data_IF_092079651889
#
_entry.id   IF_092079651889
#
_cell.length_a   1.000
_cell.length_b   1.000
_cell.length_c   1.000
_cell.angle_alpha   90.00
_cell.angle_beta   90.00
_cell.angle_gamma   90.00
#
_symmetry.space_group_name_H-M   'P 1'
#
loop_
_entity.id
_entity.type
_entity.pdbx_description
1 polymer ?
#
# COMPACT_ATOMS: atom_id res chain seq x y z
N UNK A 1 -16.84 23.36 36.59
CA UNK A 1 -16.81 24.52 37.63
C UNK A 1 -16.88 23.18 39.15
N UNK A 2 -17.59 22.73 38.85
CA UNK A 2 -17.84 21.57 40.62
C UNK A 2 -16.83 20.71 41.08
N UNK A 3 -16.16 20.03 40.00
CA UNK A 3 -15.12 19.16 39.56
C UNK A 3 -13.39 19.86 40.25
N UNK A 4 -13.76 21.13 39.56
CA UNK A 4 -12.56 22.54 39.80
C UNK A 4 -12.00 22.53 41.37
N UNK A 5 -13.31 22.08 42.58
CA UNK A 5 -13.05 22.61 43.39
C UNK A 5 -13.02 21.18 44.26
N UNK A 6 -13.27 19.93 44.22
CA UNK A 6 -13.35 18.16 44.45
C UNK A 6 -12.62 17.50 43.38
N UNK A 7 -11.13 18.11 43.06
CA UNK A 7 -10.85 17.34 42.23
C UNK A 7 -11.53 15.67 42.09
N UNK A 8 -11.54 14.39 42.67
CA UNK A 8 -11.91 13.23 42.87
C UNK A 8 -12.65 12.61 43.77
N UNK A 9 -13.27 13.60 44.71
CA UNK A 9 -13.97 13.23 45.94
C UNK A 9 -15.43 13.08 45.46
N UNK A 10 -16.23 12.29 45.21
CA UNK A 10 -17.44 11.77 44.27
C UNK A 10 -18.69 12.13 45.21
N UNK A 11 -18.17 11.83 46.46
CA UNK A 11 -19.02 11.96 47.60
C UNK A 11 -19.51 13.37 47.56
N UNK A 12 -18.38 13.89 47.86
CA UNK A 12 -19.02 15.80 48.22
C UNK A 12 -19.14 16.24 46.74
N UNK A 13 -19.22 15.78 45.34
CA UNK A 13 -19.32 16.22 44.30
C UNK A 13 -20.90 15.73 44.43
N UNK A 14 -21.48 14.29 44.77
CA UNK A 14 -22.99 14.19 44.94
C UNK A 14 -23.37 14.87 45.66
N UNK A 15 -23.25 15.14 47.15
CA UNK A 15 -23.48 16.17 48.31
C UNK A 15 -24.02 17.11 47.85
N UNK A 16 -23.15 17.66 46.70
CA UNK A 16 -23.49 19.41 47.02
C UNK A 16 -24.45 19.38 45.42
N UNK A 17 -24.35 18.16 44.54
CA UNK A 17 -25.08 18.05 43.39
C UNK A 17 -26.73 17.84 43.74
N UNK A 18 -27.04 16.82 44.84
CA UNK A 18 -28.10 16.79 45.53
C UNK A 18 -29.42 15.96 44.79
N UNK A 19 -28.95 16.20 43.62
CA UNK A 19 -30.66 15.41 42.79
C UNK A 19 -29.81 14.58 42.00
N UNK A 20 -28.93 13.97 42.42
CA UNK A 20 -28.06 12.97 41.33
C UNK A 20 -27.43 11.86 42.33
N UNK A 21 -27.44 10.50 41.94
CA UNK A 21 -26.73 9.58 42.83
C UNK A 21 -25.13 9.60 42.34
N UNK A 22 -23.86 9.23 43.24
CA UNK A 22 -22.31 9.16 43.06
C UNK A 22 -22.19 8.53 41.57
N UNK A 23 -22.90 7.69 41.11
CA UNK A 23 -22.77 6.97 39.76
C UNK A 23 -23.21 7.54 38.60
N UNK A 24 -24.34 8.11 38.64
CA UNK A 24 -25.22 9.27 37.94
C UNK A 24 -24.06 10.90 37.33
N UNK A 25 -23.50 11.27 38.44
CA UNK A 25 -22.33 12.03 38.79
C UNK A 25 -20.81 11.77 37.18
N UNK A 26 -21.03 10.58 37.94
CA UNK A 26 -19.16 9.90 36.98
C UNK A 26 -19.80 9.73 35.83
N UNK A 27 -20.94 9.29 35.44
CA UNK A 27 -21.45 8.63 34.08
C UNK A 27 -21.71 10.31 33.31
N UNK A 28 -21.74 10.79 33.58
CA UNK A 28 -22.07 12.25 33.22
C UNK A 28 -21.10 12.92 32.98
N UNK A 29 -20.23 13.01 33.84
CA UNK A 29 -18.94 13.67 34.13
C UNK A 29 -18.23 12.99 32.52
N UNK A 30 -18.12 11.20 32.61
CA UNK A 30 -17.41 10.88 31.54
C UNK A 30 -18.00 10.92 30.20
N UNK A 31 -19.23 11.03 29.88
CA UNK A 31 -19.76 11.48 28.61
C UNK A 31 -19.96 12.78 28.92
N UNK A 32 -19.28 13.97 28.94
CA UNK A 32 -19.17 15.35 28.83
C UNK A 32 -18.43 15.31 27.66
N UNK A 33 -18.65 15.88 26.64
CA UNK A 33 -18.31 16.16 24.95
C UNK A 33 -17.04 17.47 24.90
N UNK A 34 -16.12 16.67 25.77
CA UNK A 34 -14.98 17.53 25.73
C UNK A 34 -13.44 17.15 24.77
N UNK A 35 -14.10 16.15 24.18
CA UNK A 35 -13.27 15.92 22.82
C UNK A 35 -14.09 15.80 21.60
N UNK A 36 -14.71 15.80 22.09
CA UNK A 36 -15.70 15.45 20.36
C UNK A 36 -15.78 16.24 19.51
N UNK A 37 -15.79 17.63 20.34
CA UNK A 37 -16.07 18.98 19.31
C UNK A 37 -14.23 19.11 18.38
N UNK A 38 -13.44 18.50 19.33
CA UNK A 38 -12.04 18.02 18.84
C UNK A 38 -11.31 16.96 17.67
N UNK A 39 -12.52 15.98 17.82
CA UNK A 39 -12.31 14.85 17.27
C UNK A 39 -13.19 14.76 15.87
N UNK A 40 -14.29 15.16 15.83
CA UNK A 40 -15.54 15.31 14.63
C UNK A 40 -15.00 16.67 13.71
N UNK A 41 -13.66 17.07 13.27
CA UNK A 41 -13.16 17.82 11.96
C UNK A 41 -13.59 16.92 11.06
N UNK A 42 -14.82 16.82 10.19
CA UNK A 42 -15.81 16.35 9.56
C UNK A 42 -14.62 16.72 8.18
N UNK A 43 -14.13 17.24 8.14
CA UNK A 43 -13.61 17.80 6.77
C UNK A 43 -12.17 17.44 6.33
N UNK A 44 -11.66 16.37 7.47
CA UNK A 44 -10.93 15.94 7.35
C UNK A 44 -10.78 14.11 7.16
N UNK A 45 -11.63 13.90 6.63
CA UNK A 45 -12.22 12.59 6.06
C UNK A 45 -11.65 10.99 7.29
N UNK A 46 -12.08 10.73 8.00
CA UNK A 46 -11.83 9.42 8.95
C UNK A 46 -10.64 9.64 9.47
N UNK A 47 -10.51 11.01 10.44
CA UNK A 47 -9.47 12.07 10.64
C UNK A 47 -8.48 11.21 11.88
N UNK A 48 -8.16 10.30 11.71
CA UNK A 48 -6.95 9.49 12.60
C UNK A 48 -6.16 8.61 11.70
N UNK A 49 -6.43 8.02 10.43
CA UNK A 49 -5.36 7.13 9.79
C UNK A 49 -4.71 6.33 10.67
N UNK A 50 -3.22 6.57 10.10
CA UNK A 50 -2.78 5.29 10.87
C UNK A 50 -2.87 5.11 12.09
N UNK A 51 -2.96 6.52 12.82
CA UNK A 51 -3.20 7.19 14.21
C UNK A 51 -4.45 6.55 14.90
N UNK A 52 -5.40 5.86 13.96
CA UNK A 52 -6.41 5.43 14.79
C UNK A 52 -6.37 4.27 15.67
N UNK A 53 -4.94 3.20 15.30
CA UNK A 53 -4.44 2.08 15.95
C UNK A 53 -3.63 2.24 16.63
N UNK A 54 -3.70 2.57 17.79
CA UNK A 54 -2.08 2.63 18.75
C UNK A 54 -2.33 1.24 19.44
N UNK A 55 -1.10 0.71 19.39
CA UNK A 55 0.28 0.48 18.57
C UNK A 55 -0.07 0.94 17.45
N UNK A 56 0.84 2.19 16.82
CA UNK A 56 1.04 1.89 15.35
C UNK A 56 1.49 0.97 14.55
N UNK A 57 1.25 0.38 13.97
CA UNK A 57 2.09 -1.05 13.46
C UNK A 57 3.18 -0.51 12.77
N UNK A 58 4.60 -0.73 13.25
CA UNK A 58 5.91 -0.46 12.80
C UNK A 58 6.69 0.93 13.44
N UNK A 59 5.80 1.40 14.54
CA UNK A 59 6.52 2.47 15.02
C UNK A 59 7.64 2.29 15.68
N UNK A 60 7.50 1.19 16.66
CA UNK A 60 8.01 0.52 17.28
C UNK A 60 10.16 -0.02 17.09
N UNK A 61 9.85 -0.73 15.25
CA UNK A 61 10.77 -1.34 15.15
C UNK A 61 10.99 -0.17 14.15
N UNK A 62 12.41 0.24 13.72
CA UNK A 62 12.91 1.36 12.90
C UNK A 62 12.79 1.08 11.28
N UNK A 63 11.36 0.80 10.86
CA UNK A 63 11.42 0.46 9.24
C UNK A 63 10.53 2.05 9.00
N UNK A 64 11.65 2.91 8.49
CA UNK A 64 11.37 4.73 7.91
C UNK A 64 10.70 4.45 6.27
N UNK A 65 10.50 2.64 5.59
CA UNK A 65 10.26 3.08 4.40
C UNK A 65 8.70 2.49 5.06
N UNK A 66 7.90 1.19 5.52
CA UNK A 66 7.20 0.93 6.27
C UNK A 66 6.23 2.46 6.85
N UNK A 67 6.57 3.07 7.76
CA UNK A 67 5.81 3.77 8.35
C UNK A 67 5.73 5.12 7.71
N UNK A 68 6.37 5.57 6.56
CA UNK A 68 5.98 6.43 4.73
C UNK A 68 4.95 6.31 4.45
N UNK A 69 5.34 4.74 3.87
CA UNK A 69 3.93 3.92 2.96
C UNK A 69 2.90 4.23 3.74
N UNK A 70 2.90 3.72 4.61
CA UNK A 70 1.74 3.75 5.46
C UNK A 70 0.38 5.25 5.74
N UNK A 71 1.67 6.23 5.95
CA UNK A 71 1.19 7.52 5.99
C UNK A 71 0.61 7.89 5.00
N UNK A 72 1.43 7.92 3.52
CA UNK A 72 1.12 7.94 1.87
C UNK A 72 -0.12 7.40 1.43
N UNK A 73 -0.59 5.79 1.67
CA UNK A 73 -1.87 4.97 1.80
C UNK A 73 -3.20 5.83 2.08
N UNK A 74 -2.92 6.29 3.77
CA UNK A 74 -3.62 6.95 4.32
C UNK A 74 -4.61 8.34 3.44
N UNK A 75 -3.68 8.73 2.79
CA UNK A 75 -3.85 10.13 2.22
C UNK A 75 -4.66 10.06 0.62
N UNK A 76 -4.55 9.01 0.39
CA UNK A 76 -4.80 8.88 -1.20
C UNK A 76 -5.97 8.27 -1.34
N UNK A 77 -7.09 8.72 -1.97
CA UNK A 77 -8.25 7.56 -2.31
C UNK A 77 -8.22 6.33 -3.20
N UNK A 78 -8.17 4.93 -2.38
CA UNK A 78 -8.57 3.54 -3.00
C UNK A 78 -8.24 3.70 -4.57
N UNK A 79 -9.30 4.34 -5.15
CA UNK A 79 -9.78 4.08 -6.47
C UNK A 79 -8.68 4.75 -7.19
N UNK A 80 -7.85 6.05 -6.89
CA UNK A 80 -7.06 6.70 -7.71
C UNK A 80 -5.56 6.14 -7.44
N UNK A 81 -5.45 5.21 -6.77
CA UNK A 81 -4.03 4.72 -6.56
C UNK A 81 -4.55 3.26 -6.88
N UNK A 82 -5.27 2.79 -7.15
CA UNK A 82 -5.53 1.50 -8.40
C UNK A 82 -5.72 2.04 -9.29
N UNK A 83 -5.91 3.35 -9.59
CA UNK A 83 -5.87 3.58 -11.26
C UNK A 83 -4.35 3.56 -11.52
N UNK A 84 -3.53 4.57 -10.76
CA UNK A 84 -2.30 4.59 -10.57
C UNK A 84 -1.12 3.31 -10.92
N UNK A 85 -1.73 2.25 -10.02
CA UNK A 85 -0.90 1.08 -9.94
C UNK A 85 -1.09 0.04 -11.36
N UNK A 86 -2.43 0.35 -11.52
CA UNK A 86 -2.67 -0.15 -13.16
C UNK A 86 -1.95 -0.01 -14.08
N UNK A 87 -1.66 1.16 -13.98
CA UNK A 87 -0.90 2.13 -15.39
C UNK A 87 0.48 1.93 -14.97
N UNK A 88 1.06 1.87 -14.24
CA UNK A 88 2.62 1.60 -13.24
C UNK A 88 2.51 -0.29 -14.07
N UNK A 89 2.00 -1.49 -13.87
CA UNK A 89 1.96 -2.48 -13.90
C UNK A 89 1.71 -2.68 -15.78
N UNK A 90 1.19 -2.33 -16.56
CA UNK A 90 1.08 -2.04 -17.66
C UNK A 90 2.43 -1.24 -18.55
N UNK A 91 2.97 -0.18 -18.25
CA UNK A 91 4.37 0.52 -18.56
C UNK A 91 5.14 -0.83 -18.02
N UNK A 92 5.44 -1.59 -17.15
CA UNK A 92 6.19 -2.29 -16.25
C UNK A 92 6.40 -3.53 -16.87
N UNK A 93 5.00 -3.70 -17.61
CA UNK A 93 5.04 -5.12 -18.63
C UNK A 93 5.30 -4.53 -19.85
N UNK A 94 5.19 -3.67 -20.84
CA UNK A 94 6.29 -3.46 -21.64
C UNK A 94 7.23 -2.97 -21.46
N UNK A 95 8.42 -2.62 -20.24
CA UNK A 95 9.40 -2.46 -20.54
C UNK A 95 10.25 -3.93 -20.31
N UNK A 96 9.49 -4.97 -20.05
CA UNK A 96 10.05 -5.91 -19.73
C UNK A 96 9.99 -6.96 -21.34
N UNK A 97 8.62 -6.81 -22.11
CA UNK A 97 9.03 -7.61 -23.49
C UNK A 97 10.07 -6.34 -24.46
N UNK A 98 10.39 -5.50 -23.88
CA UNK A 98 11.59 -4.74 -24.91
C UNK A 98 12.76 -5.80 -24.65
N UNK A 99 13.31 -5.53 -26.06
CA UNK A 99 14.40 -6.29 -25.93
C UNK A 99 15.42 -5.32 -25.56
N UNK A 100 16.77 -5.72 -24.37
CA UNK A 100 17.61 -4.54 -24.38
C UNK A 100 18.33 -4.55 -25.52
N UNK A 101 19.15 -3.35 -25.65
CA UNK A 101 19.19 -2.46 -26.59
C UNK A 101 20.73 -3.23 -26.99
N UNK A 102 21.63 -4.11 -26.34
CA UNK A 102 22.44 -4.77 -26.14
C UNK A 102 22.24 -5.92 -26.94
N UNK A 103 21.30 -6.25 -26.86
CA UNK A 103 20.76 -8.00 -27.71
C UNK A 103 20.78 -7.44 -28.77
N UNK A 104 19.93 -6.58 -29.03
CA UNK A 104 19.53 -5.90 -30.60
C UNK A 104 20.83 -5.91 -31.35
N UNK A 105 22.09 -5.03 -30.69
CA UNK A 105 22.96 -4.50 -31.67
C UNK A 105 24.08 -5.93 -31.27
N UNK A 106 23.46 -6.62 -30.74
CA UNK A 106 24.32 -8.44 -30.97
C UNK A 106 23.42 -8.86 -31.91
N UNK A 107 22.52 -9.18 -32.32
CA UNK A 107 21.93 -9.81 -33.41
C UNK A 107 21.98 -8.78 -34.51
N UNK A 108 22.50 -7.34 -34.62
CA UNK A 108 22.59 -6.65 -35.83
C UNK A 108 23.91 -7.09 -36.14
N UNK A 109 25.18 -7.16 -35.62
CA UNK A 109 26.56 -7.79 -35.73
C UNK A 109 26.64 -9.13 -36.40
N UNK A 110 25.68 -10.13 -35.70
CA UNK A 110 25.63 -11.30 -35.87
C UNK A 110 24.96 -11.54 -37.68
N UNK A 111 23.99 -10.88 -37.69
CA UNK A 111 23.32 -11.00 -38.84
C UNK A 111 24.63 -10.12 -39.86
N UNK A 112 25.22 -9.55 -39.77
CA UNK A 112 26.32 -8.45 -41.25
C UNK A 112 27.03 -9.74 -40.83
N UNK A 113 27.55 -10.16 -40.18
CA UNK A 113 29.28 -11.25 -40.18
C UNK A 113 28.68 -12.13 -40.84
N UNK A 114 26.85 -12.82 -40.76
CA UNK A 114 26.49 -14.03 -41.47
C UNK A 114 26.50 -13.57 -43.22
N UNK A 115 26.27 -12.28 -43.38
CA UNK A 115 26.35 -11.89 -44.30
C UNK A 115 27.23 -11.49 -45.41
N UNK A 116 27.97 -11.42 -44.62
CA UNK A 116 29.49 -11.19 -44.73
C UNK A 116 30.27 -12.46 -45.55
N UNK A 117 29.78 -13.86 -45.12
CA UNK A 117 30.07 -14.81 -45.14
C UNK A 117 29.26 -15.75 -46.86
N UNK A 118 28.46 -14.85 -46.91
CA UNK A 118 27.60 -15.70 -48.54
C UNK A 118 25.98 -16.02 -47.94
N UNK A 119 25.54 -16.50 -46.63
CA UNK A 119 24.65 -16.92 -46.28
C UNK A 119 24.07 -16.52 -45.37
N UNK A 120 23.24 -15.25 -46.06
CA UNK A 120 21.93 -14.51 -45.47
C UNK A 120 20.77 -15.61 -44.72
N UNK A 121 21.18 -15.54 -43.49
CA UNK A 121 19.95 -16.19 -42.40
C UNK A 121 19.62 -15.02 -41.63
N UNK A 122 18.59 -14.49 -41.94
CA UNK A 122 17.95 -13.56 -41.05
C UNK A 122 17.46 -14.15 -39.70
N UNK A 123 17.59 -15.05 -39.13
CA UNK A 123 17.43 -15.87 -38.12
C UNK A 123 18.60 -16.30 -37.17
N UNK A 124 20.26 -15.79 -37.65
CA UNK A 124 21.26 -16.36 -37.18
C UNK A 124 21.34 -15.11 -35.87
N UNK A 125 21.81 -16.10 -34.91
CA UNK A 125 21.90 -16.10 -33.56
C UNK A 125 20.37 -15.58 -32.48
N UNK A 126 19.18 -15.86 -33.41
CA UNK A 126 18.06 -15.64 -32.24
C UNK A 126 17.86 -16.76 -31.36
N UNK A 127 18.50 -17.75 -31.67
CA UNK A 127 18.17 -18.93 -30.70
C UNK A 127 19.24 -18.83 -29.64
N UNK A 128 20.07 -18.06 -29.63
CA UNK A 128 21.34 -18.33 -28.55
C UNK A 128 20.76 -16.47 -27.85
N UNK A 129 19.94 -15.89 -28.37
CA UNK A 129 19.44 -15.09 -27.43
C UNK A 129 18.46 -14.70 -26.37
N UNK A 130 17.94 -16.32 -26.05
CA UNK A 130 17.06 -16.23 -25.21
C UNK A 130 15.98 -15.69 -24.70
N UNK A 131 15.37 -14.63 -26.16
CA UNK A 131 14.29 -14.29 -26.08
C UNK A 131 13.26 -15.40 -26.14
N UNK A 132 11.77 -14.50 -25.04
CA UNK A 132 10.56 -15.55 -25.20
C UNK A 132 10.47 -15.65 -26.13
N UNK A 133 9.59 -16.89 -27.03
CA UNK A 133 8.83 -17.77 -28.02
C UNK A 133 9.91 -17.96 -28.55
N UNK A 134 11.65 -17.64 -28.59
CA UNK A 134 12.31 -18.41 -29.49
C UNK A 134 13.13 -19.85 -29.43
N UNK A 135 12.73 -20.51 -28.63
CA UNK A 135 12.78 -22.11 -28.12
C UNK A 135 12.15 -22.76 -28.84
N UNK A 136 11.91 -24.21 -29.16
CA UNK A 136 11.01 -24.62 -30.15
C UNK A 136 10.13 -25.49 -28.69
N UNK A 137 9.11 -25.12 -29.10
CA UNK A 137 7.68 -25.49 -28.08
C UNK A 137 8.05 -27.01 -27.85
N UNK A 138 7.94 -27.23 -26.49
CA UNK A 138 7.67 -28.53 -25.53
C UNK A 138 6.16 -28.35 -25.46
N UNK A 139 5.45 -29.46 -26.03
CA UNK A 139 3.91 -29.14 -25.86
C UNK A 139 4.16 -29.94 -24.13
N UNK A 140 3.13 -28.78 -23.64
CA UNK A 140 2.74 -29.02 -21.96
C UNK A 140 1.42 -30.05 -22.07
N UNK A 141 1.25 -30.97 -21.84
CA UNK A 141 0.10 -31.56 -22.13
C UNK A 141 -0.63 -31.20 -20.57
N UNK A 142 -1.69 -30.78 -21.21
CA UNK A 142 -2.96 -30.48 -19.70
C UNK A 142 -2.96 -31.99 -18.82
N UNK A 143 -2.93 -31.86 -18.23
CA UNK A 143 -3.14 -32.85 -16.43
C UNK A 143 -3.95 -32.14 -15.57
N UNK A 144 -5.59 -31.93 -16.06
CA UNK A 144 -7.27 -31.59 -15.06
C UNK A 144 -6.83 -33.00 -14.28
N UNK A 145 -6.20 -32.84 -12.93
CA UNK A 145 -6.24 -33.70 -11.73
C UNK A 145 -7.92 -32.60 -11.12
N UNK A 146 -9.13 -33.56 -11.29
CA UNK A 146 -9.80 -33.21 -10.42
C UNK A 146 -9.52 -34.32 -9.02
N UNK A 147 -9.76 -34.13 -8.01
CA UNK A 147 -9.81 -34.40 -6.69
C UNK A 147 -10.45 -33.92 -5.52
#
# INVERSE_FOLDING_TARGET
KRLELYKDDWNKVCEHVGSRTQDECILHFLRLPIEDPYLEDHEAGGALGPLAYQPIPFSKAGNPIMSTVAFLASVVDPRVAASAAKAAMVEFANIRDEVPAALLDAHIKHVEASTADGKYDPSAGLVQSGIAGTQPEKEETEEKEKT
#
